data_IF_519140358674
#
_entry.id   IF_519140358674
#
_cell.length_a   1.000
_cell.length_b   1.000
_cell.length_c   1.000
_cell.angle_alpha   90.00
_cell.angle_beta   90.00
_cell.angle_gamma   90.00
#
_symmetry.space_group_name_H-M   'P 1'
#
loop_
_entity.id
_entity.type
_entity.pdbx_description
1 polymer ?
#
# COMPACT_ATOMS: atom_id res chain seq x y z
N UNK A 1 0.04 -21.03 46.26
CA UNK A 1 0.12 -21.28 45.14
C UNK A 1 0.05 -19.63 45.00
N UNK A 2 0.77 -19.06 44.72
CA UNK A 2 0.71 -17.63 44.09
C UNK A 2 1.61 -16.85 42.70
N UNK A 3 2.14 -17.99 42.53
CA UNK A 3 3.38 -18.16 41.53
C UNK A 3 2.88 -17.73 40.09
N UNK A 4 1.60 -18.76 39.74
CA UNK A 4 0.94 -19.05 38.54
C UNK A 4 0.13 -17.54 38.19
N UNK A 5 -0.19 -16.57 38.96
CA UNK A 5 -0.67 -15.28 38.52
C UNK A 5 -0.12 -14.48 38.13
N UNK A 6 1.38 -14.24 38.27
CA UNK A 6 2.03 -13.19 38.17
C UNK A 6 2.61 -13.70 36.45
N UNK A 7 2.97 -15.05 36.33
CA UNK A 7 2.99 -15.54 35.25
C UNK A 7 1.89 -15.33 33.90
N UNK A 8 0.95 -15.46 34.21
CA UNK A 8 -0.21 -15.44 33.30
C UNK A 8 -0.15 -13.48 33.21
N UNK A 9 0.10 -12.73 33.80
CA UNK A 9 0.05 -11.35 33.41
C UNK A 9 1.49 -10.88 32.91
N UNK A 10 2.33 -11.48 33.14
CA UNK A 10 3.27 -11.23 31.91
C UNK A 10 3.31 -11.34 30.73
N UNK A 11 2.42 -13.03 30.62
CA UNK A 11 2.03 -13.55 29.67
C UNK A 11 1.28 -12.87 28.72
N UNK A 12 0.21 -12.32 29.15
CA UNK A 12 -0.84 -11.47 28.45
C UNK A 12 -0.27 -9.99 28.08
N UNK A 13 0.67 -9.00 28.70
CA UNK A 13 1.43 -8.24 28.02
C UNK A 13 2.32 -8.53 27.26
N UNK A 14 3.19 -9.71 27.10
CA UNK A 14 3.81 -10.03 25.51
C UNK A 14 2.84 -10.27 24.29
N UNK A 15 1.41 -10.74 25.11
CA UNK A 15 0.28 -10.75 23.49
C UNK A 15 0.09 -9.68 23.07
N UNK A 16 -0.27 -8.59 23.69
CA UNK A 16 -0.54 -7.33 23.91
C UNK A 16 0.24 -6.17 23.12
N UNK A 17 1.68 -6.67 22.87
CA UNK A 17 2.79 -6.13 22.69
C UNK A 17 2.83 -6.52 20.69
N UNK A 18 2.32 -7.78 20.93
CA UNK A 18 2.62 -8.36 19.54
C UNK A 18 1.26 -8.14 18.40
N UNK A 19 0.20 -7.93 19.31
CA UNK A 19 -0.71 -7.59 18.35
C UNK A 19 -0.62 -6.22 17.52
N UNK A 20 0.36 -5.29 18.48
CA UNK A 20 -0.06 -3.77 18.05
C UNK A 20 1.42 -4.06 17.11
N UNK A 21 1.99 -4.95 16.99
CA UNK A 21 3.03 -4.79 15.97
C UNK A 21 2.14 -5.19 14.59
N UNK A 22 1.29 -6.25 14.66
CA UNK A 22 0.36 -7.19 13.35
C UNK A 22 -0.39 -5.37 12.82
N UNK A 23 -1.06 -4.41 13.89
CA UNK A 23 -1.96 -3.56 13.09
C UNK A 23 -1.76 -2.80 11.95
N UNK A 24 -0.46 -2.44 12.00
CA UNK A 24 0.08 -1.56 10.66
C UNK A 24 0.50 -2.49 9.69
N UNK A 25 -0.03 -3.76 9.36
CA UNK A 25 0.27 -4.46 7.84
C UNK A 25 -1.12 -4.38 7.67
N UNK A 26 -1.43 -3.10 7.05
CA UNK A 26 -2.65 -3.16 5.91
C UNK A 26 -3.39 -4.55 5.88
N UNK A 27 -3.69 -5.43 5.68
CA UNK A 27 -4.41 -6.40 5.09
C UNK A 27 -5.30 -5.90 3.93
N UNK A 28 -4.55 -5.99 2.49
CA UNK A 28 -5.40 -5.45 1.44
C UNK A 28 -7.33 -5.58 1.39
N UNK A 29 -7.54 -5.21 1.11
CA UNK A 29 -8.93 -4.69 0.77
C UNK A 29 -9.56 -5.26 -0.57
N UNK A 30 -10.44 -6.71 -0.88
CA UNK A 30 -10.89 -6.49 -2.25
C UNK A 30 -11.75 -5.63 -3.03
N UNK A 31 -11.97 -4.52 -2.46
CA UNK A 31 -12.10 -3.44 -2.83
C UNK A 31 -11.61 -1.93 -2.82
N UNK A 32 -10.97 -1.37 -3.74
CA UNK A 32 -10.71 0.20 -3.73
C UNK A 32 -11.38 1.15 -2.71
N UNK A 33 -10.61 1.87 -1.63
CA UNK A 33 -11.27 3.16 -0.82
C UNK A 33 -12.19 3.55 -2.03
N UNK A 34 -13.01 4.66 -2.02
CA UNK A 34 -13.30 6.04 -2.82
C UNK A 34 -12.91 6.91 -3.59
N UNK A 35 -11.19 7.02 -2.92
CA UNK A 35 -10.59 8.00 -3.30
C UNK A 35 -9.49 7.08 -4.72
N UNK A 36 -9.47 5.49 -4.65
CA UNK A 36 -8.54 4.67 -5.15
C UNK A 36 -9.68 4.31 -6.70
N UNK A 37 -9.29 4.58 -7.75
CA UNK A 37 -9.59 3.49 -8.56
C UNK A 37 -9.88 2.45 -8.89
N UNK A 38 -11.23 1.83 -9.55
CA UNK A 38 -11.19 0.04 -9.63
C UNK A 38 -10.25 -0.13 -10.87
N UNK A 39 -9.25 -1.34 -10.79
CA UNK A 39 -8.58 -1.71 -11.63
C UNK A 39 -8.85 -3.06 -12.33
N UNK A 40 -9.17 -3.57 -13.42
CA UNK A 40 -9.95 -4.52 -13.97
C UNK A 40 -9.34 -5.88 -13.82
N UNK A 41 -9.15 -6.87 -13.82
CA UNK A 41 -8.24 -8.08 -13.63
C UNK A 41 -7.48 -8.37 -15.27
N UNK A 42 -8.06 -8.12 -16.03
CA UNK A 42 -7.74 -7.96 -17.66
C UNK A 42 -6.40 -7.30 -17.38
N UNK A 43 -6.38 -5.95 -16.65
CA UNK A 43 -5.08 -4.80 -16.43
C UNK A 43 -4.07 -5.95 -16.09
N UNK A 44 -4.20 -6.53 -15.65
CA UNK A 44 -3.37 -7.46 -14.31
C UNK A 44 -2.87 -8.42 -15.73
N UNK A 45 -3.98 -9.33 -16.25
CA UNK A 45 -3.55 -10.42 -17.58
C UNK A 45 -2.51 -9.92 -18.55
N UNK A 46 -3.02 -8.62 -19.14
CA UNK A 46 -1.85 -8.19 -19.98
C UNK A 46 -0.63 -7.68 -19.46
N UNK A 47 -0.39 -7.21 -18.36
CA UNK A 47 1.34 -7.31 -17.23
C UNK A 47 2.29 -8.69 -17.51
N UNK A 48 0.81 -9.99 -16.79
CA UNK A 48 1.50 -10.48 -16.66
C UNK A 48 2.22 -11.59 -18.27
N UNK A 49 1.00 -11.07 -19.35
CA UNK A 49 1.54 -11.50 -20.93
C UNK A 49 3.22 -10.99 -20.96
N UNK A 50 3.25 -9.69 -20.42
CA UNK A 50 4.24 -8.61 -20.89
C UNK A 50 5.06 -8.69 -19.59
N UNK A 51 5.47 -9.47 -19.04
CA UNK A 51 6.09 -9.95 -17.83
C UNK A 51 8.07 -9.55 -18.14
N UNK A 52 8.24 -9.54 -18.95
CA UNK A 52 9.65 -9.63 -19.58
C UNK A 52 10.32 -8.60 -19.97
N UNK A 53 8.95 -7.98 -20.74
CA UNK A 53 9.31 -6.17 -20.90
C UNK A 53 8.12 -5.41 -20.56
N UNK A 54 7.83 -5.18 -19.67
CA UNK A 54 5.96 -4.39 -18.73
C UNK A 54 6.45 -2.95 -19.63
N UNK A 55 4.89 -2.58 -20.09
CA UNK A 55 4.67 -1.43 -20.65
C UNK A 55 5.55 -0.46 -19.61
N UNK A 56 5.90 0.55 -20.14
CA UNK A 56 5.99 1.92 -19.67
C UNK A 56 5.27 2.68 -19.34
N UNK A 57 4.17 2.57 -18.65
CA UNK A 57 2.85 3.37 -18.39
C UNK A 57 3.70 4.24 -16.45
N UNK A 58 2.97 5.56 -16.54
CA UNK A 58 2.58 5.82 -15.14
C UNK A 58 2.52 4.88 -14.29
N UNK A 59 1.62 4.08 -13.93
CA UNK A 59 0.78 3.13 -13.45
C UNK A 59 1.76 1.99 -12.90
N UNK A 60 2.47 1.08 -14.14
CA UNK A 60 3.35 0.26 -13.70
C UNK A 60 4.64 0.84 -13.21
N UNK A 61 5.04 1.85 -13.33
CA UNK A 61 5.87 2.61 -12.53
C UNK A 61 5.53 2.84 -10.60
N UNK A 62 4.23 3.64 -10.81
CA UNK A 62 4.28 3.41 -9.74
C UNK A 62 3.82 2.59 -8.89
N UNK A 63 3.54 1.23 -10.15
CA UNK A 63 3.13 -0.28 -9.19
C UNK A 63 4.51 -0.80 -8.01
N UNK A 64 5.56 -0.52 -9.02
CA UNK A 64 6.79 -1.21 -8.27
C UNK A 64 6.88 -0.11 -7.14
N UNK A 65 6.56 0.66 -7.21
CA UNK A 65 6.87 1.98 -5.17
C UNK A 65 5.96 0.65 -4.58
N UNK A 66 3.95 0.34 -4.88
CA UNK A 66 4.02 -0.72 -4.17
C UNK A 66 4.36 -1.21 -3.65
N UNK A 67 5.08 -2.22 -5.02
CA UNK A 67 5.34 -3.52 -4.45
C UNK A 67 6.84 -4.30 -3.36
N UNK A 68 7.28 -2.24 -3.24
CA UNK A 68 8.81 -2.22 -2.73
C UNK A 68 8.19 -2.91 -0.62
N UNK A 69 6.65 -2.26 -0.59
CA UNK A 69 6.31 -2.57 0.23
C UNK A 69 6.06 -4.00 1.25
N UNK A 70 5.56 -4.51 0.09
CA UNK A 70 5.51 -6.19 0.47
C UNK A 70 6.40 -6.89 0.73
N UNK A 71 6.24 -7.93 1.45
CA UNK A 71 7.03 -9.11 1.97
C UNK A 71 7.85 -9.60 0.71
N UNK A 72 9.11 -9.89 1.68
CA UNK A 72 10.09 -10.16 0.86
C UNK A 72 9.52 -11.43 -0.11
N UNK A 73 9.04 -12.46 0.47
CA UNK A 73 8.72 -13.79 0.22
C UNK A 73 7.24 -13.51 -0.80
N UNK A 74 6.85 -12.41 -1.21
CA UNK A 74 5.89 -12.16 -2.06
C UNK A 74 6.45 -11.93 -3.21
N UNK A 75 6.34 -13.71 -4.00
CA UNK A 75 6.54 -13.94 -5.09
C UNK A 75 5.25 -13.44 -6.62
N UNK A 76 6.18 -13.46 -8.05
CA UNK A 76 4.84 -13.62 -8.55
C UNK A 76 3.91 -12.56 -8.33
N UNK A 77 4.53 -11.47 -6.80
CA UNK A 77 2.96 -10.25 -7.93
C UNK A 77 3.39 -9.46 -8.10
N UNK A 78 2.61 -8.99 -8.97
CA UNK A 78 2.55 -7.47 -10.03
C UNK A 78 1.63 -6.30 -8.87
N UNK A 79 2.21 -5.19 -9.34
CA UNK A 79 1.20 -4.40 -8.98
C UNK A 79 1.08 -3.15 -9.85
N UNK A 80 0.00 -2.09 -10.15
CA UNK A 80 -0.27 -1.25 -10.23
C UNK A 80 -0.49 -0.37 -9.33
N UNK A 81 0.22 1.35 -9.37
CA UNK A 81 0.16 2.09 -8.91
C UNK A 81 -1.15 3.45 -9.49
N UNK A 82 -1.74 3.92 -9.08
CA UNK A 82 -2.35 5.42 -9.15
C UNK A 82 -2.91 6.34 -8.19
N UNK A 83 -2.84 7.36 -8.70
CA UNK A 83 -2.76 8.07 -7.22
C UNK A 83 -3.55 9.07 -6.88
N UNK A 84 -5.42 8.54 -7.86
CA UNK A 84 -6.47 8.80 -7.86
C UNK A 84 -6.86 10.04 -7.30
N UNK A 85 -8.05 10.52 -6.44
CA UNK A 85 -7.95 11.74 -5.93
C UNK A 85 -7.35 11.60 -4.65
N UNK A 86 -6.79 10.46 -4.12
CA UNK A 86 -5.70 10.16 -2.75
C UNK A 86 -4.68 11.01 -2.57
N UNK A 87 -4.00 11.22 -3.98
CA UNK A 87 -2.84 11.95 -4.23
C UNK A 87 -2.97 13.39 -3.60
N UNK A 88 -3.87 14.01 -3.20
CA UNK A 88 -4.43 15.15 -2.80
C UNK A 88 -4.26 15.22 -1.22
N UNK A 89 -4.09 13.63 -0.53
CA UNK A 89 -4.17 13.90 0.81
C UNK A 89 -2.21 12.98 1.01
N UNK A 90 -1.59 12.97 -0.26
CA UNK A 90 -0.37 12.47 -0.30
C UNK A 90 -0.64 10.69 0.08
N UNK A 91 -1.33 10.14 -0.19
CA UNK A 91 -1.46 9.12 -0.98
C UNK A 91 -1.57 8.16 -2.11
N UNK A 92 -1.28 7.21 -2.25
CA UNK A 92 -0.90 6.54 -3.62
C UNK A 92 -1.64 5.67 -3.24
N UNK A 93 -2.69 5.12 -4.39
CA UNK A 93 -2.98 3.60 -4.72
C UNK A 93 -2.66 2.41 -5.13
N UNK A 94 -2.80 1.04 -4.93
CA UNK A 94 -2.21 0.23 -5.10
C UNK A 94 -2.90 -0.91 -5.27
N UNK A 95 -2.80 -1.45 -6.46
CA UNK A 95 -3.73 -2.23 -6.57
C UNK A 95 -2.66 -3.79 -7.35
N UNK A 96 -2.28 -4.89 -6.28
CA UNK A 96 -1.62 -5.72 -6.15
C UNK A 96 -2.60 -6.93 -6.14
N UNK A 97 -1.56 -8.25 -7.43
CA UNK A 97 -2.38 -9.38 -7.33
C UNK A 97 -1.48 -10.21 -8.26
N UNK A 98 -1.47 -11.70 -7.29
CA UNK A 98 -0.27 -12.57 -7.78
C UNK A 98 -1.68 -13.70 -8.46
N UNK A 99 -2.20 -13.44 -9.76
CA UNK A 99 -2.87 -13.90 -10.28
C UNK A 99 -4.31 -14.26 -10.07
N UNK A 100 -4.90 -14.52 -8.82
CA UNK A 100 -6.51 -14.97 -8.32
C UNK A 100 -6.77 -13.97 -8.03
N UNK A 101 -6.83 -13.08 -7.36
CA UNK A 101 -7.10 -11.73 -6.61
C UNK A 101 -6.40 -10.35 -6.59
N UNK A 102 -7.47 -9.58 -6.55
CA UNK A 102 -7.00 -8.12 -6.73
C UNK A 102 -6.97 -7.49 -5.40
N UNK A 103 -6.08 -7.35 -4.51
CA UNK A 103 -5.77 -6.60 -3.12
C UNK A 103 -5.52 -4.99 -3.55
N UNK A 104 -6.22 -4.57 -2.85
CA UNK A 104 -5.79 -2.46 -2.02
C UNK A 104 -5.71 -2.42 -1.06
N UNK A 105 -4.70 -1.66 -1.35
CA UNK A 105 -4.04 -0.71 -0.41
C UNK A 105 -3.57 0.75 -0.50
N UNK A 106 -3.38 1.06 0.59
CA UNK A 106 -3.05 2.83 0.31
C UNK A 106 -2.03 2.72 0.93
N UNK A 107 -0.84 3.89 0.06
CA UNK A 107 0.27 4.09 0.73
C UNK A 107 0.70 5.53 0.40
N UNK A 108 2.02 5.86 1.58
CA UNK A 108 2.03 7.24 1.46
C UNK A 108 2.79 7.10 0.00
N UNK A 109 2.44 8.15 -1.01
CA UNK A 109 3.04 8.43 -1.44
C UNK A 109 4.51 9.12 -1.49
N UNK A 110 5.54 8.88 -2.55
CA UNK A 110 6.85 9.90 -2.46
C UNK A 110 7.23 10.97 -1.99
N UNK A 111 8.39 10.77 -1.38
CA UNK A 111 8.74 12.66 -1.37
C UNK A 111 8.86 13.65 -2.78
N UNK A 112 8.02 14.58 -2.34
CA UNK A 112 8.27 15.64 -3.54
C UNK A 112 6.98 15.15 -4.27
N UNK A 113 6.00 13.61 -4.06
CA UNK A 113 5.03 13.62 -5.06
C UNK A 113 4.30 14.68 -5.42
N UNK A 114 3.06 15.34 -6.51
CA UNK A 114 2.55 16.72 -6.13
C UNK A 114 0.95 15.98 -5.64
N UNK A 115 0.75 17.09 -5.08
CA UNK A 115 -0.51 16.74 -3.83
C UNK A 115 -1.27 18.36 -4.46
N UNK A 116 -2.20 18.14 -3.51
CA UNK A 116 -3.02 19.14 -2.61
C UNK A 116 -3.75 19.67 -4.28
N UNK A 117 -4.88 20.78 -4.07
CA UNK A 117 -5.54 21.16 -5.33
C UNK A 117 -4.85 21.81 -6.53
N UNK A 118 -5.07 21.13 -7.49
CA UNK A 118 -4.21 21.28 -8.61
C UNK A 118 -2.77 21.01 -9.03
N UNK A 119 -2.77 19.85 -8.33
CA UNK A 119 -1.03 19.45 -8.07
C UNK A 119 0.00 20.51 -7.71
N UNK A 120 -0.72 22.25 -6.98
CA UNK A 120 0.28 23.20 -6.28
C UNK A 120 1.21 22.82 -4.96
N UNK A 121 0.87 21.46 -4.47
CA UNK A 121 1.96 21.19 -3.27
C UNK A 121 2.78 20.09 -3.25
N UNK A 122 3.24 19.46 -3.00
CA UNK A 122 4.35 18.61 -2.65
C UNK A 122 4.49 17.84 -1.80
N UNK A 123 4.30 16.31 -1.92
CA UNK A 123 4.50 15.61 -0.34
C UNK A 123 5.95 15.30 0.46
N UNK A 124 5.58 15.91 1.71
CA UNK A 124 6.83 15.60 2.69
C UNK A 124 7.29 14.40 3.01
N UNK A 125 8.15 14.07 3.32
CA UNK A 125 8.68 12.20 4.21
C UNK A 125 7.63 11.63 5.41
N UNK A 126 7.10 13.02 5.48
CA UNK A 126 6.00 12.58 6.99
C UNK A 126 4.59 12.12 5.99
N UNK A 127 4.16 12.12 4.74
CA UNK A 127 3.23 12.33 4.22
C UNK A 127 2.19 13.01 4.25
N UNK A 128 2.90 14.25 4.29
CA UNK A 128 1.86 15.97 4.51
C UNK A 128 1.83 16.36 3.00
N UNK A 129 0.62 16.86 2.56
CA UNK A 129 1.06 17.83 1.61
C UNK A 129 1.75 19.33 1.64
N UNK A 130 2.49 19.67 1.38
CA UNK A 130 2.80 21.01 1.91
C UNK A 130 2.86 21.94 0.42
N UNK A 131 1.76 23.14 0.64
CA UNK A 131 1.81 23.78 -0.32
C UNK A 131 2.89 24.40 -0.95
N UNK A 132 3.04 24.73 -1.71
CA UNK A 132 3.72 26.07 -2.42
C UNK A 132 3.03 27.37 -2.97
N UNK A 133 3.32 28.72 -2.45
CA UNK A 133 2.78 29.34 -2.88
C UNK A 133 3.08 30.42 -4.48
#
# INVERSE_FOLDING_TARGET
MTSTRILLLLAALALACIAVGSANQSQGKDKPESSCPWVSKDSFRRLYQSNADPPHTPSVGLGKICKRHLPKDATGVICLGDPGTASQSCLLCCACSNGDEITYTNRTAPNKYPCGKNRKGKCNPQGKCEMHS
#
